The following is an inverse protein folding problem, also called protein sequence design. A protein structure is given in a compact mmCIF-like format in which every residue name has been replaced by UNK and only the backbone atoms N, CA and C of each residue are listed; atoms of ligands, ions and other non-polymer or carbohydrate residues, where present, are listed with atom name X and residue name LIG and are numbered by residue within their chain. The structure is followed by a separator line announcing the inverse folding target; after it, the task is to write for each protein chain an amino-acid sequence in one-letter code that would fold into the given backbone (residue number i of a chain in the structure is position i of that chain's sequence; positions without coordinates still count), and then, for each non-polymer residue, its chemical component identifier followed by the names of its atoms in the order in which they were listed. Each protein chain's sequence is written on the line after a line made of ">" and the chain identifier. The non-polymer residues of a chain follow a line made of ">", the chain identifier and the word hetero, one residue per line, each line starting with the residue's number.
data_IF_257860076523
#
_entry.id   IF_257860076523
#
_cell.length_a   1.000
_cell.length_b   1.000
_cell.length_c   1.000
_cell.angle_alpha   90.00
_cell.angle_beta   90.00
_cell.angle_gamma   90.00
#
_symmetry.space_group_name_H-M   'P 1'
#
loop_
_entity.id
_entity.type
_entity.pdbx_description
1 polymer ?
#
# COMPACT_ATOMS: atom_id res chain seq x y z
N UNK A 1 29.51 -4.35 -11.83
CA UNK A 1 28.79 -3.03 -11.09
C UNK A 1 27.61 -3.00 -10.84
N UNK A 2 27.30 -2.67 -9.84
CA UNK A 2 25.94 -2.75 -9.21
C UNK A 2 25.38 -1.37 -9.46
N UNK A 3 24.48 -1.51 -10.24
CA UNK A 3 23.69 -0.18 -10.59
C UNK A 3 22.80 0.40 -9.11
N UNK A 4 23.42 1.76 -8.89
CA UNK A 4 22.88 2.57 -7.91
C UNK A 4 21.28 2.26 -7.66
N UNK A 5 21.07 1.72 -6.26
CA UNK A 5 19.70 2.00 -6.09
C UNK A 5 18.83 2.91 -5.77
N UNK A 6 17.62 3.18 -6.51
CA UNK A 6 16.31 4.31 -5.94
C UNK A 6 17.01 4.73 -4.74
N UNK A 7 16.56 6.20 -4.91
CA UNK A 7 15.96 6.94 -3.99
C UNK A 7 14.67 7.08 -4.21
N UNK A 8 13.68 7.12 -2.62
CA UNK A 8 12.63 6.95 -2.63
C UNK A 8 12.21 8.04 -3.64
N UNK A 9 12.84 9.66 -3.77
CA UNK A 9 11.95 10.24 -5.09
C UNK A 9 12.67 10.06 -5.95
N UNK A 10 13.73 9.37 -6.53
CA UNK A 10 13.30 8.56 -8.07
C UNK A 10 12.79 7.36 -7.85
N UNK A 11 12.29 6.33 -7.52
CA UNK A 11 11.14 5.93 -6.93
C UNK A 11 10.34 6.38 -7.76
N UNK A 12 9.37 7.26 -7.22
CA UNK A 12 8.14 8.09 -6.87
C UNK A 12 8.48 8.87 -8.69
N UNK A 13 9.49 9.27 -8.67
CA UNK A 13 9.17 9.98 -10.22
C UNK A 13 9.11 9.12 -11.27
N UNK A 14 9.84 7.84 -10.97
CA UNK A 14 9.90 6.84 -12.31
C UNK A 14 8.41 6.00 -12.03
N UNK A 15 7.73 6.43 -11.11
CA UNK A 15 6.60 5.03 -10.87
C UNK A 15 5.43 6.65 -11.35
N UNK A 16 5.55 7.15 -11.69
CA UNK A 16 4.58 8.35 -12.18
C UNK A 16 4.74 8.46 -13.62
N UNK A 17 6.18 8.31 -14.05
CA UNK A 17 6.11 8.11 -15.16
C UNK A 17 5.67 7.05 -16.06
N UNK A 18 5.78 5.92 -15.49
CA UNK A 18 5.46 4.18 -16.25
C UNK A 18 4.31 4.14 -15.80
N UNK A 19 3.48 4.82 -15.18
CA UNK A 19 1.99 4.65 -15.11
C UNK A 19 1.38 5.82 -16.11
N UNK A 20 1.88 6.64 -16.23
CA UNK A 20 1.56 7.62 -17.37
C UNK A 20 1.69 6.65 -18.38
N UNK A 21 2.55 5.91 -18.79
CA UNK A 21 3.12 5.56 -20.24
C UNK A 21 2.29 3.87 -20.49
N UNK A 22 2.12 3.56 -19.42
CA UNK A 22 0.94 2.25 -19.24
C UNK A 22 -0.20 2.83 -20.01
N UNK A 23 -0.72 3.93 -19.43
CA UNK A 23 -2.36 4.39 -19.10
C UNK A 23 -2.50 4.50 -20.93
N UNK A 24 -1.27 5.04 -21.80
CA UNK A 24 -1.82 5.67 -22.56
C UNK A 24 -1.07 4.21 -23.89
N UNK A 25 -0.93 3.02 -23.23
CA UNK A 25 -0.75 2.01 -24.06
C UNK A 25 0.50 1.94 -24.71
N UNK A 26 1.31 2.72 -23.73
CA UNK A 26 3.03 3.14 -24.48
C UNK A 26 3.87 2.49 -23.94
N UNK A 27 3.39 1.63 -22.93
CA UNK A 27 4.71 0.33 -21.99
C UNK A 27 3.12 -0.73 -21.81
N UNK A 28 3.58 -1.68 -22.20
CA UNK A 28 2.85 -3.34 -21.89
C UNK A 28 3.05 -3.66 -20.57
N UNK A 29 2.12 -4.70 -19.63
CA UNK A 29 2.02 -5.13 -18.60
C UNK A 29 2.98 -5.57 -18.08
N UNK A 30 3.55 -6.27 -18.93
CA UNK A 30 4.91 -7.09 -18.99
C UNK A 30 6.36 -6.15 -18.76
N UNK A 31 6.47 -5.54 -18.80
CA UNK A 31 7.48 -4.49 -18.85
C UNK A 31 7.26 -3.55 -18.10
N UNK A 32 5.89 -2.71 -17.45
CA UNK A 32 5.79 -2.35 -16.57
C UNK A 32 6.26 -3.11 -15.54
N UNK A 33 5.22 -4.60 -15.23
CA UNK A 33 5.88 -5.50 -14.23
C UNK A 33 7.39 -5.64 -13.68
N UNK A 34 7.96 -5.64 -14.80
CA UNK A 34 10.05 -6.01 -14.38
C UNK A 34 10.26 -4.71 -14.02
N UNK A 35 9.82 -3.79 -14.66
CA UNK A 35 10.29 -2.66 -13.98
C UNK A 35 10.06 -2.12 -12.71
N UNK A 36 8.82 -2.36 -12.30
CA UNK A 36 8.08 -2.02 -10.68
C UNK A 36 8.66 -3.24 -10.03
N UNK A 37 9.11 -4.63 -10.19
CA UNK A 37 9.67 -5.54 -9.83
C UNK A 37 11.18 -5.01 -9.58
N UNK A 38 11.70 -4.43 -10.22
CA UNK A 38 13.51 -3.55 -9.63
C UNK A 38 13.30 -3.02 -8.12
N UNK A 39 12.06 -2.34 -8.69
CA UNK A 39 11.72 -1.01 -7.11
C UNK A 39 11.61 -1.99 -6.52
N UNK A 40 11.07 -3.17 -6.36
CA UNK A 40 10.37 -3.50 -4.76
C UNK A 40 11.53 -4.38 -4.01
N UNK A 41 12.94 -4.36 -4.94
CA UNK A 41 13.73 -4.88 -4.38
C UNK A 41 14.34 -4.17 -2.99
N UNK A 42 14.10 -3.11 -3.26
CA UNK A 42 14.56 -2.00 -1.78
C UNK A 42 13.20 -1.40 -1.30
N UNK A 43 13.83 -0.95 -0.08
CA UNK A 43 12.60 -0.86 1.27
C UNK A 43 12.32 0.90 0.58
N UNK A 44 13.28 1.63 -0.01
CA UNK A 44 13.00 2.74 -0.36
C UNK A 44 12.53 2.77 -1.89
N UNK A 45 12.69 2.00 -2.78
CA UNK A 45 12.53 2.06 -4.40
C UNK A 45 10.68 1.85 -4.05
N UNK A 46 10.47 0.69 -3.02
CA UNK A 46 8.85 -0.50 -2.86
C UNK A 46 8.12 1.03 -1.97
N UNK A 47 8.80 2.05 -1.12
CA UNK A 47 8.21 2.84 -0.50
C UNK A 47 7.49 4.06 -1.45
N UNK A 48 8.35 4.06 -2.12
CA UNK A 48 8.31 5.54 -3.69
C UNK A 48 7.24 4.71 -4.62
N UNK A 49 7.03 3.62 -4.84
CA UNK A 49 6.28 3.07 -5.65
C UNK A 49 4.73 2.68 -5.22
N UNK A 50 4.55 2.86 -3.87
CA UNK A 50 3.42 2.22 -3.57
C UNK A 50 2.89 3.93 -2.79
N UNK A 51 3.80 4.60 -2.54
CA UNK A 51 2.84 6.41 -2.05
C UNK A 51 2.50 7.07 -3.49
N UNK A 52 2.71 6.47 -4.68
CA UNK A 52 2.39 7.30 -6.00
C UNK A 52 1.45 6.54 -6.43
N UNK A 53 1.72 4.62 -6.46
CA UNK A 53 0.71 3.99 -7.29
C UNK A 53 -0.92 4.02 -6.08
N UNK A 54 -0.57 3.93 -4.74
CA UNK A 54 -1.88 3.99 -4.44
C UNK A 54 -2.83 5.17 -4.25
N UNK A 55 -1.86 6.60 -5.03
CA UNK A 55 -2.72 7.59 -4.98
C UNK A 55 -2.97 8.25 -6.18
N UNK A 56 -2.17 7.91 -7.15
CA UNK A 56 -2.11 8.60 -8.10
C UNK A 56 -3.51 8.29 -8.96
N UNK A 57 -4.41 8.96 -10.23
CA UNK A 57 -5.53 9.08 -10.64
C UNK A 57 -5.33 7.68 -11.73
N UNK A 58 -4.12 7.60 -11.93
CA UNK A 58 -4.07 6.00 -13.19
C UNK A 58 -4.30 4.90 -12.20
N UNK A 59 -5.79 3.64 -13.13
CA UNK A 59 -5.88 3.21 -12.48
C UNK A 59 -5.54 1.84 -12.10
N UNK A 60 -4.32 1.79 -12.49
CA UNK A 60 -3.30 0.61 -12.56
C UNK A 60 -3.39 -0.27 -11.07
N UNK A 61 -4.12 0.06 -9.79
CA UNK A 61 -3.77 -0.51 -8.88
C UNK A 61 -5.67 -0.99 -8.16
N UNK A 62 -6.57 -0.26 -9.10
CA UNK A 62 -7.60 -1.08 -9.25
C UNK A 62 -8.28 -2.07 -10.08
N UNK A 63 -7.15 -2.38 -11.50
CA UNK A 63 -7.36 -3.94 -12.06
C UNK A 63 -6.09 -3.92 -12.53
N UNK A 64 -5.09 -4.52 -11.00
CA UNK A 64 -3.79 -4.95 -11.12
C UNK A 64 -3.47 -6.24 -12.95
N UNK A 65 -2.64 -5.43 -13.58
CA UNK A 65 -2.43 -6.85 -14.44
C UNK A 65 -1.19 -8.02 -13.62
N UNK A 66 -2.16 -9.18 -14.23
CA UNK A 66 -1.54 -10.35 -13.74
C UNK A 66 0.01 -10.22 -13.43
N UNK A 67 0.68 -10.13 -14.29
CA UNK A 67 2.09 -9.96 -14.32
C UNK A 67 3.01 -9.22 -13.28
N UNK A 68 2.00 -8.14 -13.42
CA UNK A 68 2.44 -6.87 -11.49
C UNK A 68 1.78 -8.29 -10.40
N UNK A 69 0.62 -8.56 -10.11
CA UNK A 69 0.36 -9.24 -9.22
C UNK A 69 1.51 -10.29 -8.97
N UNK A 70 1.99 -11.10 -10.11
CA UNK A 70 2.91 -11.86 -9.42
C UNK A 70 4.31 -11.21 -8.92
N UNK A 71 4.85 -10.32 -9.46
CA UNK A 71 5.78 -9.36 -9.15
C UNK A 71 5.64 -9.27 -7.17
N UNK A 72 4.46 -8.12 -7.45
CA UNK A 72 3.98 -8.15 -5.73
C UNK A 72 3.90 -9.29 -4.65
N UNK A 73 3.79 -10.22 -5.26
CA UNK A 73 3.69 -11.72 -4.55
C UNK A 73 5.05 -12.23 -4.50
N UNK A 74 5.86 -12.17 -5.39
CA UNK A 74 7.39 -12.54 -5.38
C UNK A 74 8.30 -11.56 -4.93
N UNK A 75 7.91 -10.26 -4.43
CA UNK A 75 8.20 -9.51 -3.69
C UNK A 75 8.24 -9.40 -2.21
N UNK A 76 7.36 -10.68 -1.87
CA UNK A 76 7.52 -10.85 -0.21
C UNK A 76 6.93 -10.12 0.93
N UNK A 77 7.54 -10.33 1.78
CA UNK A 77 7.50 -9.65 2.92
C UNK A 77 7.35 -8.06 2.65
N UNK A 78 7.80 -7.40 2.11
CA UNK A 78 8.00 -6.20 2.21
C UNK A 78 7.19 -5.40 1.59
N UNK A 79 6.38 -6.10 0.64
CA UNK A 79 4.82 -5.86 0.35
C UNK A 79 3.75 -6.07 0.62
N UNK A 80 4.07 -7.07 2.00
CA UNK A 80 2.75 -7.42 2.62
C UNK A 80 3.08 -5.90 3.80
N UNK A 81 4.34 -5.78 4.09
CA UNK A 81 4.63 -5.14 5.58
C UNK A 81 4.19 -3.80 5.17
N UNK A 82 4.15 -3.36 3.57
CA UNK A 82 3.92 -2.03 3.41
C UNK A 82 2.49 -1.62 3.23
N UNK A 83 2.06 -2.22 1.87
CA UNK A 83 0.47 -2.64 2.27
C UNK A 83 -0.40 -2.44 3.33
N UNK A 84 -0.01 -3.75 4.61
CA UNK A 84 -0.68 -3.32 5.61
C UNK A 84 -0.46 -1.69 6.64
N UNK A 85 0.59 -1.51 6.49
CA UNK A 85 0.88 -0.03 7.17
C UNK A 85 0.41 1.14 6.62
N UNK A 86 -0.06 1.18 5.02
CA UNK A 86 -0.54 2.02 4.20
C UNK A 86 -2.34 1.72 4.54
N UNK A 87 -2.89 0.73 4.52
CA UNK A 87 -3.95 0.16 4.90
C UNK A 87 -4.02 0.87 6.31
N UNK A 88 -3.47 1.06 7.13
CA UNK A 88 -3.66 1.39 8.71
C UNK A 88 -3.86 2.86 8.50
N UNK A 89 -2.88 3.70 7.50
CA UNK A 89 -2.59 5.12 7.69
C UNK A 89 -3.92 5.63 6.75
N UNK A 90 -4.27 4.98 5.56
CA UNK A 90 -5.27 5.22 4.90
C UNK A 90 -6.85 5.50 5.80
N UNK A 91 -6.84 4.32 6.57
CA UNK A 91 -7.92 3.72 6.86
C UNK A 91 -8.32 4.98 8.81
N UNK A 92 -7.15 5.14 9.18
CA UNK A 92 -7.02 6.48 10.29
C UNK A 92 -7.08 7.70 9.42
N UNK A 93 -6.83 8.26 8.16
CA UNK A 93 -7.06 9.14 7.34
C UNK A 93 -8.20 9.96 7.43
N UNK A 94 -9.25 8.62 6.84
CA UNK A 94 -10.45 8.42 6.58
C UNK A 94 -11.53 9.58 7.66
N UNK A 95 -11.19 8.85 8.76
CA UNK A 95 -11.88 9.55 10.10
C UNK A 95 -11.37 10.59 10.02
N UNK A 96 -10.29 11.32 9.90
CA UNK A 96 -9.46 12.68 10.22
C UNK A 96 -10.09 13.45 9.37
N UNK A 97 -10.11 12.94 7.86
CA UNK A 97 -10.90 13.93 7.13
C UNK A 97 -12.31 14.07 7.01
N UNK A 98 -13.00 12.88 7.50
CA UNK A 98 -14.16 13.19 7.79
C UNK A 98 -14.73 14.09 8.92
N UNK A 99 -13.65 14.14 10.17
CA UNK A 99 -14.13 15.31 11.53
C UNK A 99 -13.86 16.79 10.92
N UNK A 100 -13.27 16.96 9.85
CA UNK A 100 -12.50 18.16 9.41
C UNK A 100 -13.37 18.69 7.87
N UNK A 101 -14.12 17.42 7.41
CA UNK A 101 -14.83 18.25 6.52
C UNK A 101 -13.79 18.71 5.21
N UNK A 102 -12.63 17.78 5.02
CA UNK A 102 -11.90 17.80 4.22
C UNK A 102 -12.12 17.34 2.79
N UNK A 103 -11.83 18.11 1.84
CA UNK A 103 -11.65 17.58 0.17
C UNK A 103 -11.15 16.30 0.29
N UNK A 104 -9.95 15.94 1.29
CA UNK A 104 -8.51 14.76 0.79
C UNK A 104 -9.86 13.30 1.47
N UNK A 105 -10.64 13.60 2.06
CA UNK A 105 -11.24 12.09 2.14
C UNK A 105 -11.76 11.10 1.10
N UNK A 106 -12.06 11.75 0.02
CA UNK A 106 -11.85 10.81 -1.13
C UNK A 106 -10.27 10.29 -1.77
N UNK A 107 -9.42 10.64 -1.54
CA UNK A 107 -8.15 10.22 -1.73
C UNK A 107 -7.78 9.18 -0.96
N UNK A 108 -7.91 9.22 0.25
CA UNK A 108 -7.94 8.24 1.82
C UNK A 108 -9.06 7.03 1.44
N UNK A 109 -9.65 7.67 1.16
CA UNK A 109 -10.82 5.95 0.56
C UNK A 109 -10.50 5.33 -0.44
N UNK A 110 -9.75 5.90 -1.36
CA UNK A 110 -8.71 5.76 -2.87
C UNK A 110 -7.85 4.46 -2.09
N UNK A 111 -7.05 5.33 -1.42
CA UNK A 111 -6.06 4.54 -0.99
C UNK A 111 -6.34 2.95 0.20
N UNK A 112 -7.32 3.40 0.18
CA UNK A 112 -7.61 2.60 1.65
C UNK A 112 -8.49 1.41 1.06
N UNK A 113 -9.02 1.61 -0.12
CA UNK A 113 -9.57 0.23 -0.84
C UNK A 113 -8.67 -0.32 -1.94
N UNK A 114 -7.93 0.23 -2.52
CA UNK A 114 -6.78 -0.30 -3.00
C UNK A 114 -5.87 -1.08 -2.36
N UNK A 115 -5.60 -0.76 -1.09
CA UNK A 115 -4.77 -1.37 0.22
C UNK A 115 -5.43 -3.07 0.27
N UNK A 116 -6.73 -2.72 0.29
CA UNK A 116 -7.80 -3.72 1.08
C UNK A 116 -7.67 -4.75 -0.25
N UNK A 117 -7.95 -4.23 -1.84
CA UNK A 117 -7.96 -5.46 -3.07
C UNK A 117 -6.38 -6.26 -2.87
N UNK A 118 -5.15 -5.50 -2.60
CA UNK A 118 -4.16 -5.99 -2.75
C UNK A 118 -3.67 -6.87 -1.93
N UNK A 119 -3.94 -6.41 -0.54
CA UNK A 119 -3.80 -7.47 0.39
C UNK A 119 -4.49 -8.83 -0.13
N UNK A 120 -5.96 -8.43 -0.81
CA UNK A 120 -6.25 -10.16 -0.86
C UNK A 120 -5.76 -11.24 -1.87
N UNK A 121 -5.41 -9.92 -2.73
CA UNK A 121 -4.38 -10.83 -3.84
C UNK A 121 -3.03 -11.40 -3.57
N UNK A 122 -2.48 -10.76 -2.31
CA UNK A 122 -0.63 -11.36 -2.08
C UNK A 122 -1.14 -12.85 -1.42
N UNK A 123 -0.14 -13.24 -1.20
CA UNK A 123 0.17 -14.61 -0.01
C UNK A 123 -0.77 -14.64 1.34
N UNK A 124 -1.82 -15.34 1.77
CA UNK A 124 -2.70 -15.42 2.37
C UNK A 124 -2.12 -15.63 3.96
N UNK A 125 -1.35 -16.50 3.94
CA UNK A 125 -0.49 -16.50 5.38
C UNK A 125 0.05 -15.50 5.21
N UNK A 126 0.67 -14.79 4.63
CA UNK A 126 1.70 -13.55 4.85
C UNK A 126 0.33 -12.81 5.34
N UNK A 127 -0.28 -12.48 5.22
CA UNK A 127 -1.19 -11.60 4.97
C UNK A 127 -2.07 -11.57 6.12
N UNK A 128 -2.34 -13.09 6.46
CA UNK A 128 -3.02 -13.28 7.62
C UNK A 128 -2.11 -12.66 9.11
N UNK A 129 -0.70 -13.14 8.91
CA UNK A 129 0.07 -13.53 10.11
C UNK A 129 0.10 -11.81 10.44
N UNK A 130 0.51 -10.87 9.40
CA UNK A 130 1.00 -9.35 9.39
C UNK A 130 -0.10 -8.73 10.23
N UNK A 131 -1.37 -9.26 9.12
CA UNK A 131 -2.49 -8.51 10.04
C UNK A 131 -2.90 -8.81 11.52
N UNK A 132 -2.51 -9.84 11.74
CA UNK A 132 -2.92 -9.83 13.16
C UNK A 132 -1.90 -8.81 14.13
N UNK A 133 -0.45 -9.02 13.69
CA UNK A 133 0.34 -8.36 14.21
C UNK A 133 -0.39 -6.84 14.48
N UNK A 134 -1.04 -6.31 13.12
CA UNK A 134 -1.50 -4.75 13.04
C UNK A 134 -2.75 -4.61 13.91
N UNK A 135 -3.65 -6.02 13.83
CA UNK A 135 -4.61 -5.87 15.15
C UNK A 135 -4.46 -5.73 16.48
N UNK A 136 -3.30 -6.61 17.38
CA UNK A 136 -2.68 -6.72 17.84
C UNK A 136 -2.71 -5.14 18.69
N UNK A 137 -2.05 -4.14 17.83
CA UNK A 137 -1.85 -3.00 17.92
C UNK A 137 -2.77 -1.97 18.12
N UNK A 138 -4.13 -2.67 17.48
CA UNK A 138 -4.86 -1.62 17.89
C UNK A 138 -5.88 -1.69 19.04
N UNK A 139 -5.37 -2.79 19.79
CA UNK A 139 -5.84 -3.38 21.10
C UNK A 139 -4.97 -2.94 22.43
N UNK A 140 -3.41 -2.45 21.74
CA UNK A 140 -2.62 -1.63 22.61
C UNK A 140 -1.44 -2.92 22.94
N UNK A 141 -0.89 -3.71 22.36
CA UNK A 141 0.10 -5.10 22.13
C UNK A 141 0.83 -5.04 21.18
N UNK A 142 1.74 -5.55 21.00
CA UNK A 142 3.06 -6.38 19.74
C UNK A 142 3.39 -4.94 19.16
N UNK A 143 4.30 -5.63 18.17
CA UNK A 143 5.04 -5.07 17.46
C UNK A 143 4.58 -3.59 16.67
N UNK A 144 3.72 -3.54 16.04
CA UNK A 144 3.02 -2.45 15.48
C UNK A 144 2.53 -1.37 16.54
N UNK A 145 2.54 -1.34 17.88
CA UNK A 145 2.10 -0.36 18.67
C UNK A 145 2.90 0.28 18.57
N UNK A 146 4.03 1.02 18.58
CA UNK A 146 4.93 1.73 18.55
C UNK A 146 4.77 2.94 16.82
N UNK A 147 3.99 2.31 16.14
CA UNK A 147 3.95 2.44 14.72
C UNK A 147 2.94 3.55 15.03
N UNK A 148 1.43 3.28 15.57
CA UNK A 148 0.40 3.38 15.92
C UNK A 148 0.57 4.95 16.71
N UNK A 149 0.94 4.37 17.92
CA UNK A 149 1.66 5.71 19.06
C UNK A 149 2.68 7.01 18.01
N UNK A 150 3.30 6.30 17.64
CA UNK A 150 4.26 7.72 16.72
C UNK A 150 2.91 8.75 15.91
N UNK A 151 2.10 7.86 15.21
CA UNK A 151 1.01 8.76 14.60
C UNK A 151 0.12 9.28 15.62
N UNK A 152 0.03 8.74 17.21
CA UNK A 152 -1.12 9.24 17.79
C UNK A 152 -2.86 9.20 17.65
N UNK A 153 -2.78 8.08 17.03
CA UNK A 153 -4.20 7.55 16.40
C UNK A 153 -5.36 7.56 17.60
N UNK A 154 -6.13 8.60 17.73
CA UNK A 154 -7.88 8.29 18.62
C UNK A 154 -8.13 6.77 18.64
N UNK A 155 -8.74 6.48 19.52
CA UNK A 155 -10.09 4.92 19.36
C UNK A 155 -10.69 5.01 18.48
N UNK A 156 -11.43 5.96 17.75
CA UNK A 156 -12.04 5.75 16.56
C UNK A 156 -11.48 5.61 15.27
N UNK A 157 -10.03 6.11 15.58
CA UNK A 157 -9.21 5.78 14.16
C UNK A 157 -8.19 4.01 14.04
N UNK A 158 -8.35 3.85 15.85
CA UNK A 158 -8.18 2.11 16.01
C UNK A 158 -8.73 1.51 15.12
N UNK A 159 -10.54 1.88 15.69
CA UNK A 159 -11.50 1.16 15.05
C UNK A 159 -11.50 1.15 13.82
N UNK A 160 -11.18 1.97 13.33
CA UNK A 160 -11.29 2.29 11.61
C UNK A 160 -10.28 1.19 11.12
N UNK A 161 -8.82 1.02 11.37
CA UNK A 161 -8.00 0.34 11.35
C UNK A 161 -8.40 -1.24 11.61
N UNK A 162 -8.68 -1.55 12.58
CA UNK A 162 -9.39 -2.55 12.51
C UNK A 162 -10.45 -3.24 11.58
N UNK A 163 -11.60 -2.37 11.49
CA UNK A 163 -12.58 -2.72 10.51
C UNK A 163 -12.11 -2.87 8.91
N UNK A 164 -11.19 -2.13 8.31
CA UNK A 164 -10.59 -2.33 7.32
C UNK A 164 -9.39 -3.73 7.28
N UNK A 165 -9.28 -3.99 8.36
CA UNK A 165 -8.55 -5.54 8.58
C UNK A 165 -9.32 -6.70 8.36
N UNK A 166 -10.63 -6.64 8.95
CA UNK A 166 -11.42 -7.34 8.43
C UNK A 166 -12.28 -7.64 7.43
N UNK A 167 -12.22 -6.52 6.66
CA UNK A 167 -12.64 -6.48 5.28
C UNK A 167 -11.69 -7.03 4.42
N UNK A 168 -10.39 -6.79 4.92
CA UNK A 168 -9.35 -7.93 4.14
C UNK A 168 -9.39 -9.64 4.43
N UNK A 169 -10.11 -9.86 5.55
CA UNK A 169 -9.70 -11.33 6.02
C UNK A 169 -11.53 -11.94 5.57
N UNK A 170 -12.19 -11.18 5.26
CA UNK A 170 -14.08 -11.52 5.96
C UNK A 170 -14.12 -12.22 4.14
N UNK A 171 -13.41 -11.54 3.02
CA UNK A 171 -13.80 -11.74 2.15
C UNK A 171 -12.01 -12.97 1.32
#
# INVERSE_FOLDING_TARGET
>A
MNDPKPSFKQAMNVTILWCNSWEKDELSDEVLADRIGELLKTIEGARGFFVVSLSIDCPLMDRLPEPLIFQLRSSGQIVVDLSAKNLAMSSAMVIEHQKNNNSQQMQSERIRTRCIELLKLLDSNKVKNRLEILLEATKGNGKDLEFLNRWGYSNEQKQAISKSIYEVALT
#
